data_IF_298132613243
#
_entry.id   IF_298132613243
#
_cell.length_a   1.000
_cell.length_b   1.000
_cell.length_c   1.000
_cell.angle_alpha   90.00
_cell.angle_beta   90.00
_cell.angle_gamma   90.00
#
_symmetry.space_group_name_H-M   'P 1'
#
loop_
_entity.id
_entity.type
_entity.pdbx_description
1 polymer ?
#
# COMPACT_ATOMS: atom_id res chain seq x y z
N UNK A 1 -13.47 12.63 -8.07
CA UNK A 1 -12.65 11.76 -7.45
C UNK A 1 -11.96 11.69 -6.13
N UNK A 2 -10.60 12.58 -5.97
CA UNK A 2 -9.82 13.00 -4.90
C UNK A 2 -10.66 13.88 -3.80
N UNK A 3 -11.06 14.44 -3.56
CA UNK A 3 -12.20 14.56 -2.41
C UNK A 3 -12.68 13.23 -1.54
N UNK A 4 -13.45 12.17 -2.93
CA UNK A 4 -14.77 11.40 -2.58
C UNK A 4 -13.72 10.39 -1.38
N UNK A 5 -12.43 10.08 -2.30
CA UNK A 5 -11.17 9.19 -1.91
C UNK A 5 -10.85 9.51 -0.61
N UNK A 6 -10.54 10.30 -0.56
CA UNK A 6 -9.66 10.78 0.74
C UNK A 6 -11.26 10.72 2.20
N UNK A 7 -12.44 10.99 1.23
CA UNK A 7 -13.48 11.19 2.68
C UNK A 7 -13.52 9.45 3.11
N UNK A 8 -13.48 8.35 1.90
CA UNK A 8 -13.59 6.81 2.00
C UNK A 8 -12.61 6.48 2.77
N UNK A 9 -11.46 7.33 2.64
CA UNK A 9 -9.93 6.71 3.21
C UNK A 9 -9.86 7.03 5.02
N UNK A 10 -11.02 8.05 5.22
CA UNK A 10 -11.58 8.06 6.73
C UNK A 10 -12.51 8.39 7.32
N UNK A 11 -12.95 6.83 6.56
CA UNK A 11 -14.03 6.10 7.32
C UNK A 11 -13.68 4.73 8.15
N UNK A 12 -14.08 4.66 9.48
CA UNK A 12 -13.96 3.45 10.02
C UNK A 12 -13.98 2.39 9.28
N UNK A 13 -14.65 1.74 8.71
CA UNK A 13 -14.47 0.98 7.70
C UNK A 13 -13.29 0.65 6.69
N UNK A 14 -12.98 1.70 5.96
CA UNK A 14 -11.52 1.67 5.59
C UNK A 14 -10.51 1.83 6.14
N UNK A 15 -10.17 2.39 7.65
CA UNK A 15 -9.41 1.92 8.58
C UNK A 15 -9.21 0.45 9.30
N UNK A 16 -10.19 0.23 9.29
CA UNK A 16 -10.66 -1.04 9.62
C UNK A 16 -9.61 -2.04 9.18
N UNK A 17 -10.16 -2.05 7.62
CA UNK A 17 -8.96 -2.88 6.62
C UNK A 17 -7.65 -2.56 6.56
N UNK A 18 -7.29 -1.63 6.22
CA UNK A 18 -5.80 -0.82 6.17
C UNK A 18 -5.36 -1.30 7.89
N UNK A 19 -6.06 -1.31 8.95
CA UNK A 19 -5.23 -2.29 10.12
C UNK A 19 -4.94 -2.98 9.93
N UNK A 20 -5.56 -3.94 9.07
CA UNK A 20 -4.72 -5.67 8.44
C UNK A 20 -2.83 -5.33 8.26
N UNK A 21 -2.98 -4.33 8.19
CA UNK A 21 -1.11 -3.93 7.57
C UNK A 21 -0.21 -3.37 8.56
N UNK A 22 -0.85 -3.12 9.73
CA UNK A 22 -0.15 -2.14 10.74
C UNK A 22 1.04 -2.94 10.91
N UNK A 23 1.12 -3.71 11.43
CA UNK A 23 2.25 -3.98 11.72
C UNK A 23 3.62 -4.56 10.07
N UNK A 24 3.00 -4.00 8.88
CA UNK A 24 3.79 -4.04 7.92
C UNK A 24 4.38 -2.56 7.74
N UNK A 25 3.21 -1.61 7.67
CA UNK A 25 3.30 -0.27 8.25
C UNK A 25 4.47 0.20 9.25
N UNK A 26 4.34 -0.61 10.56
CA UNK A 26 5.36 0.16 11.45
C UNK A 26 7.05 -0.48 10.96
N UNK A 27 6.66 -2.00 10.29
CA UNK A 27 8.34 -2.15 9.93
C UNK A 27 8.55 -1.38 9.13
N UNK A 28 8.09 -1.31 8.07
CA UNK A 28 8.28 -0.60 6.74
C UNK A 28 9.27 1.45 7.47
N UNK A 29 7.96 1.39 8.26
CA UNK A 29 8.50 3.09 8.64
C UNK A 29 10.00 3.14 9.35
N UNK A 30 9.88 1.41 10.24
CA UNK A 30 11.10 1.47 10.80
C UNK A 30 12.26 1.05 10.45
N UNK A 31 12.71 0.58 8.78
CA UNK A 31 13.49 0.20 7.83
C UNK A 31 13.67 1.64 6.70
N UNK A 32 12.67 2.36 6.88
CA UNK A 32 12.79 3.55 5.49
C UNK A 32 12.82 4.85 6.55
N UNK A 33 12.72 4.57 7.40
CA UNK A 33 12.87 6.15 8.23
C UNK A 33 12.45 7.05 8.05
N UNK A 34 10.82 6.66 6.91
CA UNK A 34 10.01 7.25 6.85
C UNK A 34 8.42 7.20 7.64
N UNK A 35 7.70 7.88 8.21
CA UNK A 35 6.25 7.30 8.79
C UNK A 35 5.45 7.18 7.51
N UNK A 36 4.94 5.83 7.50
CA UNK A 36 4.31 5.18 6.19
C UNK A 36 2.98 4.87 7.10
N UNK A 37 1.73 5.23 6.15
CA UNK A 37 0.53 4.93 7.63
C UNK A 37 -0.23 4.83 6.51
N UNK A 38 -0.29 5.01 5.03
CA UNK A 38 -1.16 4.57 4.02
C UNK A 38 -1.22 3.83 2.75
N UNK A 39 -1.89 3.44 2.45
CA UNK A 39 -2.11 2.01 1.28
C UNK A 39 -0.92 2.47 0.50
N UNK A 40 -1.08 3.65 -0.05
CA UNK A 40 -0.77 3.87 -1.38
C UNK A 40 0.95 3.54 -1.25
N UNK A 41 1.50 4.03 0.23
CA UNK A 41 3.05 3.70 -0.15
C UNK A 41 3.63 2.40 0.27
N UNK A 42 2.51 1.14 0.51
CA UNK A 42 2.66 -0.06 0.23
C UNK A 42 3.02 -0.38 -1.02
N UNK A 43 1.86 -0.19 -2.16
CA UNK A 43 2.05 -0.27 -3.56
C UNK A 43 3.65 0.78 -4.15
N UNK A 44 3.62 2.13 -3.74
CA UNK A 44 4.96 2.35 -3.76
C UNK A 44 6.42 1.66 -3.57
N UNK A 45 6.52 0.83 -2.67
CA UNK A 45 7.07 -0.03 -2.06
C UNK A 45 7.40 -1.20 -2.80
N UNK A 46 6.33 -1.52 -2.92
CA UNK A 46 6.15 -2.77 -4.06
C UNK A 46 7.04 -2.93 -5.41
N UNK A 47 6.07 -1.15 -6.11
CA UNK A 47 6.58 -1.02 -7.50
C UNK A 47 8.41 -0.84 -7.48
N UNK A 48 8.83 0.09 -6.42
CA UNK A 48 10.21 0.24 -6.16
C UNK A 48 10.91 -1.00 -6.12
N UNK A 49 10.84 -1.93 -5.31
CA UNK A 49 11.62 -3.42 -5.27
C UNK A 49 11.56 -4.32 -6.62
N UNK A 50 10.35 -3.89 -6.71
CA UNK A 50 10.05 -4.73 -8.06
C UNK A 50 10.68 -3.82 -9.82
N UNK A 51 11.13 -2.60 -9.24
CA UNK A 51 12.22 -2.13 -10.62
C UNK A 51 13.03 -2.14 -10.26
N UNK A 52 13.91 -2.29 -8.74
CA UNK A 52 15.38 -2.62 -8.77
C UNK A 52 15.39 -3.96 -9.12
N UNK A 53 14.86 -5.00 -9.03
CA UNK A 53 14.51 -6.80 -9.37
C UNK A 53 14.56 -6.64 -10.48
N UNK A 54 14.14 -5.92 -11.49
CA UNK A 54 13.86 -5.85 -12.77
C UNK A 54 15.37 -5.17 -13.61
N UNK A 55 15.81 -4.40 -12.97
CA UNK A 55 16.88 -3.85 -13.42
C UNK A 55 18.19 -4.57 -13.02
N UNK A 56 18.03 -5.60 -12.29
CA UNK A 56 19.32 -6.18 -11.76
C UNK A 56 20.20 -5.87 -10.43
N UNK A 57 19.40 -4.61 -9.83
CA UNK A 57 19.92 -4.31 -8.65
C UNK A 57 19.89 -5.05 -7.42
N UNK A 58 20.80 -5.43 -6.51
CA UNK A 58 20.56 -5.69 -4.87
C UNK A 58 19.19 -4.97 -4.31
N UNK A 59 18.43 -5.81 -3.60
CA UNK A 59 17.53 -5.80 -3.08
C UNK A 59 17.91 -5.40 -1.12
N UNK A 60 16.87 -4.17 -1.06
CA UNK A 60 17.55 -4.04 0.47
C UNK A 60 17.65 -5.23 1.54
N UNK A 61 18.17 -5.52 2.07
CA UNK A 61 18.52 -6.44 3.05
C UNK A 61 16.76 -6.86 3.41
N UNK A 62 16.29 -6.12 4.41
CA UNK A 62 15.31 -5.97 5.09
C UNK A 62 13.71 -6.38 3.76
N UNK A 63 13.97 -6.47 2.95
CA UNK A 63 13.17 -6.53 1.52
C UNK A 63 13.11 -8.29 1.45
N UNK A 64 14.27 -8.99 1.89
CA UNK A 64 13.90 -9.98 1.84
C UNK A 64 12.90 -10.77 2.98
N UNK A 65 12.36 -9.83 3.71
CA UNK A 65 11.54 -10.38 4.87
C UNK A 65 9.96 -10.00 4.33
N UNK A 66 9.23 -9.17 3.15
CA UNK A 66 7.86 -8.80 3.12
C UNK A 66 8.37 -9.19 1.08
N UNK A 67 8.79 -9.47 0.69
CA UNK A 67 9.08 -9.31 -1.39
C UNK A 67 9.87 -10.92 -1.53
N UNK A 68 8.84 -11.17 -2.71
CA UNK A 68 7.57 -11.12 -2.92
C UNK A 68 6.41 -11.32 -2.18
N UNK A 69 6.47 -11.32 -0.97
CA UNK A 69 5.48 -11.95 -0.17
C UNK A 69 4.10 -11.44 -0.02
N UNK A 70 2.92 -12.18 0.05
CA UNK A 70 1.74 -11.79 -0.18
C UNK A 70 1.30 -10.81 0.57
N UNK A 71 1.97 -10.18 2.10
CA UNK A 71 1.15 -9.16 2.47
C UNK A 71 1.67 -8.31 2.09
N UNK A 72 2.68 -7.51 1.14
CA UNK A 72 2.64 -6.62 0.64
C UNK A 72 2.32 -7.00 -0.76
N UNK A 73 2.33 -7.75 -1.75
CA UNK A 73 1.18 -7.63 -2.52
C UNK A 73 -0.11 -7.49 -2.60
N UNK A 74 -0.77 -8.22 -1.24
CA UNK A 74 -2.03 -7.62 -0.74
C UNK A 74 -2.42 -6.08 -0.59
N UNK A 75 -1.57 -5.50 0.20
CA UNK A 75 -1.57 -4.03 0.61
C UNK A 75 -1.80 -3.53 -0.67
N UNK A 76 -0.57 -3.48 -1.66
CA UNK A 76 -0.79 -3.30 -3.08
C UNK A 76 -2.23 -3.35 -3.75
N UNK A 77 -2.60 -4.49 -4.00
CA UNK A 77 -3.63 -4.81 -4.10
C UNK A 77 -4.93 -3.85 -3.10
N UNK A 78 -4.89 -3.91 -2.19
CA UNK A 78 -5.73 -3.10 -1.42
C UNK A 78 -6.12 -1.79 -2.01
N UNK A 79 -4.63 -1.07 -2.03
CA UNK A 79 -4.48 0.52 -3.01
C UNK A 79 -5.18 0.54 -4.05
N UNK A 80 -4.98 -0.10 -4.69
CA UNK A 80 -6.00 -0.12 -6.17
C UNK A 80 -7.15 -0.53 -6.07
N UNK A 81 -7.79 -1.37 -5.12
CA UNK A 81 -9.13 -1.42 -4.94
C UNK A 81 -9.74 -0.17 -3.90
N UNK A 82 -9.05 0.40 -3.03
CA UNK A 82 -9.43 1.77 -2.81
C UNK A 82 -10.14 2.94 -3.47
N UNK A 83 -9.42 2.75 -5.19
CA UNK A 83 -10.12 3.69 -6.20
C UNK A 83 -11.74 2.79 -6.80
N UNK A 84 -11.62 2.36 -5.87
CA UNK A 84 -13.04 1.53 -6.84
C UNK A 84 -14.15 1.14 -5.07
N UNK A 85 -13.54 1.62 -4.23
CA UNK A 85 -14.42 0.63 -2.91
C UNK A 85 -15.98 1.15 -2.47
N UNK A 86 -15.97 2.17 -3.04
CA UNK A 86 -17.48 2.42 -3.16
C UNK A 86 -18.25 2.47 -4.57
N UNK A 87 -19.51 2.23 -4.86
CA UNK A 87 -20.18 2.49 -5.90
C UNK A 87 -19.89 4.05 -6.54
N UNK A 88 -19.86 5.22 -5.68
CA UNK A 88 -19.37 6.67 -5.81
C UNK A 88 -18.13 6.59 -6.32
N UNK A 89 -16.93 5.94 -6.10
CA UNK A 89 -15.56 6.19 -6.18
C UNK A 89 -15.37 4.83 -7.42
N UNK A 90 -16.14 3.98 -8.07
CA UNK A 90 -16.36 3.13 -8.80
C UNK A 90 -16.52 4.22 -9.98
N UNK A 91 -18.10 4.74 -10.17
CA UNK A 91 -18.35 6.01 -10.98
C UNK A 91 -17.04 6.85 -11.26
N UNK A 92 -16.50 7.36 -10.54
CA UNK A 92 -15.80 8.77 -10.34
C UNK A 92 -14.46 8.36 -11.07
N UNK A 93 -14.05 6.75 -10.59
CA UNK A 93 -12.72 6.18 -11.56
C UNK A 93 -12.78 5.42 -12.96
N UNK A 94 -14.07 5.86 -13.33
CA UNK A 94 -14.18 5.31 -14.51
C UNK A 94 -13.78 6.34 -15.85
#
# INVERSE_FOLDING_TARGET
FLEELHRVENTPEFKAELSKYTDLLEKLSNWTGKQITEAKELSGIFNYLTGLKAAGYALPEWASEIYPGEQLLNGTIFHFQSYSYTPRLKTLNA
#
